data_IF_749479901203
#
_entry.id   IF_749479901203
#
_cell.length_a   1.000
_cell.length_b   1.000
_cell.length_c   1.000
_cell.angle_alpha   90.00
_cell.angle_beta   90.00
_cell.angle_gamma   90.00
#
_symmetry.space_group_name_H-M   'P 1'
#
loop_
_entity.id
_entity.type
_entity.pdbx_description
1 polymer ?
#
# COMPACT_ATOMS: atom_id res chain seq x y z
N UNK A 1 5.23 41.74 -3.72
CA UNK A 1 5.32 40.68 -4.58
C UNK A 1 4.99 39.87 -2.98
N UNK A 2 4.38 38.24 -2.27
CA UNK A 2 4.61 38.23 -0.84
C UNK A 2 6.03 37.80 -0.65
N UNK A 3 6.69 38.23 0.49
CA UNK A 3 7.99 38.02 0.67
C UNK A 3 7.93 37.26 2.29
N UNK A 4 8.90 36.17 2.93
CA UNK A 4 9.06 35.86 3.83
C UNK A 4 10.39 36.19 4.44
N UNK A 5 10.89 35.97 6.11
CA UNK A 5 11.91 36.14 6.74
C UNK A 5 12.64 34.80 7.15
N UNK A 6 13.78 34.42 6.58
CA UNK A 6 14.27 33.41 6.52
C UNK A 6 15.76 33.77 7.66
N UNK A 7 15.31 33.46 8.90
CA UNK A 7 16.10 33.84 9.71
C UNK A 7 16.98 32.54 10.35
N UNK A 8 18.13 32.55 11.30
CA UNK A 8 18.82 31.90 12.01
C UNK A 8 18.43 31.88 13.77
N UNK A 9 17.87 31.38 14.27
CA UNK A 9 17.30 31.14 16.06
C UNK A 9 18.41 31.17 16.67
N UNK A 10 18.31 31.19 18.27
CA UNK A 10 19.29 31.14 19.44
C UNK A 10 20.15 29.92 18.80
N UNK A 11 19.49 28.61 18.91
CA UNK A 11 19.66 27.30 18.40
C UNK A 11 20.54 27.09 17.34
N UNK A 12 20.85 28.18 16.32
CA UNK A 12 21.49 28.08 15.59
C UNK A 12 20.77 27.08 14.16
N UNK A 13 19.33 26.84 14.60
CA UNK A 13 18.22 26.48 13.50
C UNK A 13 17.64 27.46 12.20
N UNK A 14 18.07 26.96 11.29
CA UNK A 14 16.81 27.87 10.41
C UNK A 14 15.32 28.51 10.58
N UNK A 15 14.73 29.23 10.24
CA UNK A 15 12.99 29.39 10.61
C UNK A 15 12.79 30.43 10.00
N UNK A 16 11.59 30.24 9.14
CA UNK A 16 10.79 30.71 8.36
C UNK A 16 9.44 31.67 9.26
N UNK A 17 9.42 33.11 8.93
CA UNK A 17 8.37 33.83 9.09
C UNK A 17 7.65 35.05 8.42
N UNK A 18 6.54 34.62 8.16
CA UNK A 18 5.43 35.13 7.34
C UNK A 18 4.90 36.30 7.57
N UNK A 19 5.18 37.53 7.08
CA UNK A 19 4.03 38.98 7.68
C UNK A 19 2.93 38.63 7.98
N UNK A 20 2.12 38.57 8.95
CA UNK A 20 0.34 39.13 8.78
C UNK A 20 0.11 39.99 7.76
N UNK A 21 -1.05 39.80 7.26
CA UNK A 21 -1.32 40.52 6.26
C UNK A 21 -1.21 42.17 6.08
N UNK A 22 -1.40 43.01 5.26
CA UNK A 22 -0.80 44.34 5.28
C UNK A 22 0.24 44.62 5.90
N UNK A 23 1.42 43.71 6.69
CA UNK A 23 2.88 43.74 6.75
C UNK A 23 3.67 43.97 5.62
N UNK A 24 4.50 44.41 5.98
CA UNK A 24 6.03 44.16 4.92
C UNK A 24 7.26 43.74 5.30
N UNK A 25 8.05 42.27 4.80
CA UNK A 25 8.92 41.38 5.64
C UNK A 25 10.11 42.69 5.80
N UNK A 26 10.40 43.31 4.66
CA UNK A 26 11.64 44.34 5.24
C UNK A 26 11.64 45.09 6.74
N UNK A 27 10.43 45.70 6.48
CA UNK A 27 9.88 46.00 8.14
C UNK A 27 9.90 45.30 9.33
N UNK A 28 9.32 44.26 9.13
CA UNK A 28 9.64 43.28 10.27
C UNK A 28 10.97 42.67 10.26
N UNK A 29 12.18 42.68 9.52
CA UNK A 29 13.30 42.39 9.31
C UNK A 29 14.45 43.33 10.16
N UNK A 30 13.91 44.68 9.76
CA UNK A 30 14.54 45.79 10.68
C UNK A 30 14.60 45.88 11.84
N UNK A 31 13.35 45.16 12.37
CA UNK A 31 13.07 45.07 14.05
C UNK A 31 13.79 43.71 14.79
N UNK A 32 14.41 42.80 14.01
CA UNK A 32 15.00 41.63 14.50
C UNK A 32 16.35 42.29 15.05
N UNK A 33 16.51 41.36 16.35
CA UNK A 33 18.07 41.38 16.66
C UNK A 33 19.13 41.84 15.68
N UNK A 34 20.52 42.48 16.46
CA UNK A 34 21.14 43.26 15.56
C UNK A 34 22.15 41.97 15.08
N UNK A 35 22.51 40.87 15.81
CA UNK A 35 22.92 40.05 14.94
C UNK A 35 22.27 38.85 14.93
N UNK A 36 20.94 38.82 14.70
CA UNK A 36 19.99 37.74 13.82
C UNK A 36 20.64 37.69 11.97
N UNK A 37 21.23 36.80 11.86
CA UNK A 37 21.56 36.06 10.46
C UNK A 37 19.89 36.13 9.95
N UNK A 38 19.59 36.76 8.84
CA UNK A 38 18.70 36.35 8.18
C UNK A 38 18.47 36.99 6.53
N UNK A 39 17.71 36.77 5.78
CA UNK A 39 17.58 37.15 4.44
C UNK A 39 16.13 37.34 3.99
N UNK A 40 16.14 38.00 2.88
CA UNK A 40 14.53 38.15 2.56
C UNK A 40 14.17 37.48 1.15
N UNK A 41 13.04 36.54 1.51
CA UNK A 41 12.78 35.38 -0.09
C UNK A 41 11.46 35.58 -0.43
N UNK A 42 11.08 35.50 -1.88
CA UNK A 42 10.26 35.83 -2.44
C UNK A 42 9.42 34.17 -1.94
N UNK A 43 7.91 34.36 -1.46
CA UNK A 43 7.26 33.19 -1.14
C UNK A 43 7.23 32.16 -2.06
N UNK A 44 7.45 32.59 -3.42
CA UNK A 44 7.34 31.45 -5.15
C UNK A 44 7.91 31.33 -5.06
N UNK A 45 9.73 31.58 -4.42
CA UNK A 45 10.97 31.12 -4.59
C UNK A 45 10.94 29.89 -3.33
N UNK A 46 10.42 29.79 -2.26
CA UNK A 46 10.42 28.90 -1.48
C UNK A 46 9.93 27.27 -1.33
N UNK A 47 10.72 26.57 -1.44
CA UNK A 47 10.30 25.24 -1.47
C UNK A 47 9.39 25.01 -0.48
N UNK A 48 7.74 24.15 -1.28
CA UNK A 48 6.45 23.38 -0.56
C UNK A 48 7.39 22.56 -0.02
N UNK A 49 8.10 22.77 0.83
CA UNK A 49 8.61 21.34 1.87
C UNK A 49 8.27 22.25 3.31
N UNK A 50 8.56 21.49 4.35
CA UNK A 50 8.93 21.99 5.78
C UNK A 50 10.44 22.30 5.72
N UNK A 51 10.36 23.34 6.87
CA UNK A 51 12.50 24.08 6.99
C UNK A 51 12.85 22.93 7.28
N UNK A 52 12.54 22.01 8.10
CA UNK A 52 13.35 20.35 8.52
C UNK A 52 14.13 19.71 7.21
N UNK A 53 13.50 20.14 5.94
CA UNK A 53 14.18 19.62 4.86
C UNK A 53 14.62 20.76 3.87
N UNK A 54 14.84 21.75 4.35
CA UNK A 54 15.61 22.89 3.52
C UNK A 54 17.28 22.55 4.37
N UNK A 55 18.46 22.74 3.46
CA UNK A 55 19.72 23.54 3.82
C UNK A 55 19.59 25.29 3.54
N UNK A 56 19.43 25.87 4.57
CA UNK A 56 19.44 27.42 4.51
C UNK A 56 21.20 27.74 4.74
N UNK A 57 21.38 28.46 2.91
CA UNK A 57 22.98 29.34 3.10
C UNK A 57 22.66 30.59 3.52
N UNK A 58 23.20 30.73 4.70
CA UNK A 58 22.58 32.34 5.11
C UNK A 58 23.43 33.19 4.47
N UNK A 59 25.16 32.86 3.73
CA UNK A 59 25.96 33.34 3.21
C UNK A 59 25.48 33.48 1.98
N UNK A 60 24.90 32.62 1.41
CA UNK A 60 24.44 32.77 0.07
C UNK A 60 23.34 33.16 -0.61
N UNK A 61 22.54 33.29 0.89
CA UNK A 61 20.84 33.75 0.93
C UNK A 61 20.05 32.88 0.02
N UNK A 62 20.83 31.05 0.08
CA UNK A 62 19.76 30.02 -1.00
C UNK A 62 19.26 29.51 0.01
N UNK A 63 17.99 28.69 -0.34
CA UNK A 63 17.37 27.76 0.37
C UNK A 63 17.14 26.66 -0.88
N UNK A 64 17.70 25.45 -0.56
CA UNK A 64 17.55 24.21 -1.57
C UNK A 64 16.97 23.23 -0.46
N UNK A 65 16.15 22.13 -0.99
CA UNK A 65 15.63 20.77 -0.46
C UNK A 65 16.86 20.42 -0.20
N UNK A 66 16.90 19.45 1.19
CA UNK A 66 17.99 18.84 1.55
C UNK A 66 17.73 17.17 0.34
N UNK A 67 18.76 16.95 -0.29
CA UNK A 67 18.88 15.65 -0.76
C UNK A 67 18.32 14.60 0.14
N UNK A 68 17.32 13.61 -0.56
CA UNK A 68 17.15 12.66 -0.01
C UNK A 68 17.96 11.51 1.03
N UNK A 69 17.68 11.79 2.36
CA UNK A 69 18.25 10.27 2.70
C UNK A 69 18.05 8.87 2.10
N UNK A 70 18.58 8.58 1.70
CA UNK A 70 18.08 7.06 0.90
C UNK A 70 17.74 6.16 2.15
N UNK A 71 18.56 6.13 3.04
CA UNK A 71 17.78 4.79 4.67
C UNK A 71 16.98 5.67 5.03
N UNK A 72 16.93 6.88 5.37
CA UNK A 72 15.37 6.80 6.01
C UNK A 72 14.09 6.69 5.06
N UNK A 73 13.89 6.66 3.57
CA UNK A 73 13.54 6.44 2.64
C UNK A 73 13.06 5.21 2.47
N UNK A 74 14.15 4.77 2.70
CA UNK A 74 13.88 3.08 2.56
C UNK A 74 13.46 2.45 3.85
N UNK A 75 13.51 3.17 5.33
CA UNK A 75 12.70 2.60 6.43
C UNK A 75 11.10 3.00 6.25
N UNK A 76 10.65 4.48 5.71
CA UNK A 76 9.43 5.05 5.37
C UNK A 76 9.22 4.07 4.02
N UNK A 77 9.70 3.20 3.30
CA UNK A 77 8.98 2.66 2.32
C UNK A 77 8.83 1.16 2.79
N UNK A 78 9.59 0.72 3.63
CA UNK A 78 9.27 -0.65 4.69
C UNK A 78 8.26 -0.40 5.57
N UNK A 79 7.51 0.46 6.58
CA UNK A 79 7.31 0.85 6.79
C UNK A 79 5.42 0.99 6.39
N UNK A 80 5.71 1.96 5.38
CA UNK A 80 4.53 2.00 4.06
C UNK A 80 3.88 0.53 4.01
N UNK A 81 5.00 -0.18 3.35
CA UNK A 81 4.97 -1.61 2.61
C UNK A 81 3.99 -2.49 3.96
N UNK A 82 4.91 -2.52 4.81
CA UNK A 82 4.23 -3.51 5.91
C UNK A 82 2.32 -3.06 6.44
N UNK A 83 2.46 -1.92 6.68
CA UNK A 83 1.01 -1.07 6.72
C UNK A 83 0.06 -1.52 5.47
N UNK A 84 0.25 -1.19 4.18
CA UNK A 84 -0.40 -2.05 3.10
C UNK A 84 -0.79 -3.29 3.19
N UNK A 85 0.37 -4.11 3.45
CA UNK A 85 -0.04 -5.75 3.90
C UNK A 85 -0.61 -6.06 4.93
N UNK A 86 -0.76 -5.12 6.00
CA UNK A 86 -1.66 -5.70 7.28
C UNK A 86 -3.12 -4.98 7.08
N UNK A 87 -3.17 -4.37 6.41
CA UNK A 87 -4.50 -4.04 6.08
C UNK A 87 -5.26 -4.75 5.07
N UNK A 88 -4.38 -4.53 4.30
CA UNK A 88 -5.25 -5.82 2.78
C UNK A 88 -5.27 -7.73 3.55
N UNK A 89 -4.39 -7.85 4.66
CA UNK A 89 -4.46 -9.21 5.18
C UNK A 89 -5.77 -8.79 6.22
N UNK A 90 -6.19 -8.01 6.73
CA UNK A 90 -7.88 -7.92 7.44
C UNK A 90 -8.58 -8.12 6.82
N UNK A 91 -8.60 -7.13 5.69
CA UNK A 91 -9.70 -6.89 4.32
C UNK A 91 -10.07 -8.13 3.75
N UNK A 92 -8.89 -9.15 3.78
CA UNK A 92 -8.90 -10.62 3.35
C UNK A 92 -9.51 -10.96 4.69
N UNK A 93 -9.06 -11.59 5.63
CA UNK A 93 -9.56 -12.33 6.80
C UNK A 93 -10.63 -12.19 7.09
N UNK A 94 -11.78 -10.40 6.57
CA UNK A 94 -12.89 -10.15 7.04
C UNK A 94 -14.37 -10.16 5.60
N UNK A 95 -13.36 -10.78 4.55
CA UNK A 95 -13.37 -10.88 3.26
C UNK A 95 -14.75 -12.04 3.48
N UNK A 96 -14.64 -12.97 4.47
CA UNK A 96 -15.21 -14.59 4.67
C UNK A 96 -15.14 -14.82 6.48
N UNK A 97 -15.92 -15.12 6.77
CA UNK A 97 -15.94 -15.78 8.20
C UNK A 97 -14.95 -16.82 8.19
N UNK A 98 -13.97 -17.33 9.23
CA UNK A 98 -12.57 -18.57 8.52
C UNK A 98 -13.55 -19.33 8.58
N UNK A 99 -14.65 -20.22 8.89
CA UNK A 99 -15.06 -20.88 8.83
C UNK A 99 -15.63 -21.51 7.15
N UNK A 100 -16.18 -19.94 6.60
CA UNK A 100 -16.61 -20.13 5.39
C UNK A 100 -15.25 -20.09 4.71
N UNK A 101 -14.46 -19.21 4.96
CA UNK A 101 -13.06 -19.51 3.98
C UNK A 101 -12.39 -20.99 3.93
N UNK A 102 -12.45 -21.75 5.26
CA UNK A 102 -12.14 -23.28 5.40
C UNK A 102 -13.06 -23.80 4.30
N UNK A 103 -14.43 -23.76 4.94
CA UNK A 103 -15.49 -24.57 3.50
C UNK A 103 -15.45 -24.09 1.84
N UNK A 104 -14.86 -23.13 1.48
CA UNK A 104 -14.21 -22.68 0.04
C UNK A 104 -13.27 -23.57 -0.37
N UNK A 105 -11.92 -23.68 0.86
CA UNK A 105 -10.88 -24.64 0.83
C UNK A 105 -11.44 -26.41 0.59
N UNK A 106 -12.05 -26.55 0.86
CA UNK A 106 -12.28 -27.73 1.24
C UNK A 106 -13.37 -28.35 0.07
N UNK A 107 -14.47 -27.06 -0.32
CA UNK A 107 -15.30 -27.52 -1.92
C UNK A 107 -14.49 -27.49 -2.50
N UNK A 108 -13.03 -26.78 -2.92
CA UNK A 108 -12.31 -26.62 -3.94
C UNK A 108 -11.68 -28.12 -4.30
N UNK A 109 -11.19 -28.49 -2.74
CA UNK A 109 -10.95 -29.74 -3.31
C UNK A 109 -11.92 -31.51 -3.50
N UNK A 110 -12.78 -31.17 -3.19
CA UNK A 110 -14.12 -31.72 -3.69
C UNK A 110 -14.78 -31.83 -4.96
N UNK A 111 -14.73 -30.14 -5.33
CA UNK A 111 -15.11 -29.80 -6.47
C UNK A 111 -13.92 -30.06 -7.81
N UNK A 112 -12.71 -30.08 -7.10
CA UNK A 112 -11.70 -30.30 -8.11
C UNK A 112 -11.79 -31.81 -8.38
N UNK A 113 -11.98 -32.77 -7.19
CA UNK A 113 -11.57 -34.27 -7.58
C UNK A 113 -13.26 -34.79 -8.62
N UNK A 114 -14.54 -33.94 -8.26
CA UNK A 114 -15.81 -34.05 -9.53
C UNK A 114 -15.07 -33.89 -11.17
N UNK A 115 -14.78 -32.69 -10.82
CA UNK A 115 -14.57 -32.20 -12.17
C UNK A 115 -13.32 -33.10 -12.94
N UNK A 116 -12.37 -33.38 -12.42
CA UNK A 116 -11.36 -34.44 -13.16
C UNK A 116 -11.90 -35.76 -13.94
N UNK A 117 -12.62 -36.56 -12.44
CA UNK A 117 -13.39 -37.83 -12.70
C UNK A 117 -14.87 -37.62 -13.83
N UNK A 118 -15.27 -35.68 -13.94
CA UNK A 118 -16.30 -36.19 -15.29
C UNK A 118 -15.45 -36.09 -16.11
N UNK A 119 -14.11 -35.36 -15.95
CA UNK A 119 -13.80 -35.02 -17.56
C UNK A 119 -12.94 -36.33 -18.41
N UNK A 120 -12.67 -37.42 -17.03
CA UNK A 120 -11.90 -38.68 -17.76
C UNK A 120 -12.37 -39.46 -16.02
N UNK A 121 -12.91 -40.66 -16.57
CA UNK A 121 -13.37 -41.32 -15.60
C UNK A 121 -12.44 -42.53 -14.53
N UNK A 122 -12.12 -41.87 -13.71
CA UNK A 122 -11.01 -42.98 -12.67
C UNK A 122 -11.84 -43.35 -11.54
N UNK A 123 -11.50 -44.69 -11.68
CA UNK A 123 -12.04 -45.41 -10.95
C UNK A 123 -11.18 -45.17 -9.36
N UNK A 124 -10.28 -44.97 -8.93
CA UNK A 124 -9.55 -44.44 -8.08
C UNK A 124 -10.59 -42.98 -7.03
N UNK A 125 -11.11 -42.23 -8.07
CA UNK A 125 -11.73 -41.16 -8.07
C UNK A 125 -13.12 -41.30 -7.47
N UNK A 126 -13.72 -42.55 -8.05
CA UNK A 126 -15.32 -42.27 -8.44
C UNK A 126 -16.09 -41.87 -7.07
N UNK A 127 -15.67 -43.18 -5.72
CA UNK A 127 -16.66 -42.82 -4.82
C UNK A 127 -16.08 -41.31 -4.49
N UNK A 128 -14.98 -40.74 -4.28
CA UNK A 128 -14.82 -39.23 -3.87
C UNK A 128 -15.99 -38.27 -4.43
N UNK A 129 -15.87 -38.50 -6.11
CA UNK A 129 -16.45 -38.33 -6.84
C UNK A 129 -17.85 -37.95 -6.89
N UNK A 130 -18.61 -38.88 -6.01
CA UNK A 130 -20.17 -39.63 -6.26
C UNK A 130 -20.55 -38.44 -4.96
N UNK A 131 -19.86 -38.31 -3.53
CA UNK A 131 -19.68 -37.89 -2.46
C UNK A 131 -19.52 -36.53 -2.89
N UNK A 132 -18.35 -36.00 -3.72
CA UNK A 132 -18.30 -34.13 -3.64
C UNK A 132 -19.57 -33.87 -4.56
N UNK A 133 -20.06 -34.81 -6.13
CA UNK A 133 -21.51 -34.39 -6.39
C UNK A 133 -22.75 -34.27 -5.41
N UNK A 134 -23.11 -35.31 -4.81
CA UNK A 134 -24.33 -35.31 -3.29
C UNK A 134 -24.07 -34.16 -2.71
N UNK A 135 -22.57 -33.71 -1.96
CA UNK A 135 -22.63 -32.88 -1.06
C UNK A 135 -22.95 -31.45 -2.01
N UNK A 136 -22.61 -31.09 -3.36
CA UNK A 136 -23.21 -30.03 -3.77
C UNK A 136 -24.53 -29.86 -4.46
N UNK A 137 -24.94 -31.06 -4.14
CA UNK A 137 -26.38 -31.57 -5.12
C UNK A 137 -27.19 -30.96 -3.44
N UNK A 138 -26.63 -31.22 -2.25
CA UNK A 138 -27.88 -30.52 -0.92
C UNK A 138 -27.97 -29.44 -0.80
N UNK A 139 -26.55 -28.59 -1.07
CA UNK A 139 -26.35 -27.28 -1.79
C UNK A 139 -27.10 -26.40 -2.51
N UNK A 140 -27.27 -27.46 -3.41
CA UNK A 140 -28.22 -26.73 -4.96
C UNK A 140 -29.41 -26.95 -4.66
N UNK A 141 -30.29 -27.91 -3.86
CA UNK A 141 -31.44 -28.25 -3.11
C UNK A 141 -31.78 -27.38 -2.80
N UNK A 142 -31.08 -26.92 -2.04
CA UNK A 142 -31.43 -25.43 -1.07
C UNK A 142 -31.81 -24.27 -1.75
N UNK A 143 -30.88 -24.32 -2.92
CA UNK A 143 -30.67 -22.70 -3.80
C UNK A 143 -31.23 -22.61 -4.62
N UNK A 144 -31.93 -23.88 -5.18
CA UNK A 144 -32.62 -24.12 -6.34
C UNK A 144 -31.42 -24.23 -7.62
N UNK A 145 -30.52 -23.97 -7.32
CA UNK A 145 -28.86 -23.93 -8.58
C UNK A 145 -29.17 -25.56 -8.99
N UNK A 146 -27.95 -25.29 -10.00
CA UNK A 146 -27.95 -26.15 -10.57
C UNK A 146 -26.13 -26.83 -9.74
N UNK A 147 -26.29 -27.63 -9.38
CA UNK A 147 -25.00 -28.02 -8.41
C UNK A 147 -23.68 -28.03 -9.18
N UNK A 148 -23.80 -28.08 -10.55
CA UNK A 148 -22.21 -28.18 -11.24
C UNK A 148 -22.16 -26.65 -11.56
N UNK A 149 -23.31 -25.69 -11.57
CA UNK A 149 -22.87 -24.29 -11.25
C UNK A 149 -22.57 -23.71 -9.79
N UNK A 150 -23.35 -24.60 -9.13
CA UNK A 150 -22.65 -24.30 -7.34
C UNK A 150 -21.32 -24.88 -7.15
N UNK A 151 -20.46 -26.07 -7.65
CA UNK A 151 -19.34 -26.75 -8.07
C UNK A 151 -18.51 -25.57 -8.33
N UNK A 152 -18.62 -25.22 -9.61
CA UNK A 152 -17.64 -24.23 -10.10
C UNK A 152 -17.75 -22.86 -9.99
N UNK A 153 -18.23 -22.16 -9.16
CA UNK A 153 -18.77 -20.87 -8.38
C UNK A 153 -17.84 -21.37 -7.12
N UNK A 154 -17.82 -22.57 -6.31
CA UNK A 154 -16.99 -22.27 -5.39
C UNK A 154 -16.30 -22.48 -5.68
N UNK A 155 -15.22 -23.17 -6.79
CA UNK A 155 -13.77 -23.28 -7.40
C UNK A 155 -13.13 -21.91 -7.18
N UNK A 156 -14.03 -21.44 -8.09
CA UNK A 156 -13.80 -19.46 -8.33
C UNK A 156 -13.66 -18.96 -7.05
N UNK A 157 -14.07 -18.90 -6.72
CA UNK A 157 -13.97 -18.10 -5.00
C UNK A 157 -13.19 -18.73 -3.90
N UNK A 158 -12.70 -20.34 -4.10
CA UNK A 158 -11.35 -20.23 -3.63
C UNK A 158 -10.48 -20.38 -4.50
N UNK A 159 -10.08 -20.08 -5.67
CA UNK A 159 -9.24 -19.75 -6.23
C UNK A 159 -8.48 -18.10 -6.32
N UNK A 160 -9.91 -17.88 -6.50
CA UNK A 160 -9.51 -15.85 -5.68
C UNK A 160 -9.31 -15.58 -4.55
N UNK A 161 -9.96 -16.14 -3.30
CA UNK A 161 -9.30 -16.61 -2.12
C UNK A 161 -7.36 -16.57 -2.05
N UNK A 162 -7.47 -17.52 -3.07
CA UNK A 162 -5.85 -18.04 -2.84
C UNK A 162 -4.72 -17.33 -3.36
N UNK A 163 -5.70 -16.86 -4.26
CA UNK A 163 -4.86 -15.63 -5.48
C UNK A 163 -4.39 -14.45 -4.37
N UNK A 164 -5.37 -13.81 -3.56
CA UNK A 164 -5.69 -12.46 -2.89
C UNK A 164 -4.26 -12.85 -1.94
N UNK A 165 -4.03 -14.00 -1.23
CA UNK A 165 -3.55 -13.90 0.00
C UNK A 165 -2.32 -14.44 -0.79
N UNK A 166 -2.09 -15.24 -1.91
CA UNK A 166 -0.51 -15.19 -2.39
C UNK A 166 -0.22 -13.65 -3.19
N UNK A 167 -1.28 -13.05 -3.21
CA UNK A 167 -0.38 -10.83 -3.71
C UNK A 167 -0.39 -10.79 -2.78
N UNK A 168 -0.35 -10.64 -1.53
CA UNK A 168 -0.08 -10.23 -0.22
C UNK A 168 1.37 -10.81 -0.06
N UNK A 169 1.60 -11.90 0.51
CA UNK A 169 3.09 -12.91 0.52
C UNK A 169 3.78 -12.26 -0.27
N UNK A 170 3.65 -12.32 -1.53
CA UNK A 170 4.12 -11.66 -2.72
C UNK A 170 4.52 -9.96 -2.56
N UNK A 171 3.75 -9.05 -1.44
CA UNK A 171 3.86 -7.96 -1.39
C UNK A 171 5.06 -7.92 0.13
N UNK A 172 4.74 -8.34 0.89
CA UNK A 172 5.73 -8.74 2.15
C UNK A 172 7.16 -9.03 1.63
N UNK A 173 7.05 -10.39 0.24
CA UNK A 173 8.33 -10.75 0.10
C UNK A 173 9.25 -9.60 -1.04
N UNK A 174 8.39 -8.79 -1.36
CA UNK A 174 8.71 -8.00 -2.34
C UNK A 174 9.45 -6.71 -1.81
N UNK A 175 8.33 -6.45 -0.48
CA UNK A 175 8.88 -5.48 0.38
C UNK A 175 10.41 -5.53 1.02
N UNK A 176 10.21 -6.81 1.87
CA UNK A 176 11.56 -7.04 2.89
C UNK A 176 13.01 -7.78 1.30
N UNK A 177 12.62 -8.31 0.61
CA UNK A 177 13.64 -8.48 -0.09
C UNK A 177 14.47 -7.59 -1.02
N UNK A 178 13.35 -6.20 -1.48
CA UNK A 178 14.20 -4.98 -2.64
C UNK A 178 14.27 -4.05 -1.68
N UNK A 179 13.37 -3.59 -0.58
CA UNK A 179 13.62 -2.02 -0.05
C UNK A 179 15.03 -2.24 0.38
N UNK A 180 15.57 -3.09 1.08
CA UNK A 180 16.92 -3.13 1.68
C UNK A 180 18.18 -2.77 1.07
N UNK A 181 17.71 -3.44 -0.10
CA UNK A 181 19.09 -3.69 -0.73
C UNK A 181 18.73 -2.65 -2.30
N UNK A 182 17.94 -1.37 -2.16
CA UNK A 182 18.14 -0.47 -2.77
C UNK A 182 18.73 0.30 -2.42
N UNK A 183 19.90 0.90 -4.13
CA UNK A 183 20.94 1.69 -3.75
C UNK A 183 20.49 3.08 -4.10
N UNK A 184 19.27 3.49 -4.89
CA UNK A 184 18.94 4.61 -5.29
C UNK A 184 17.55 5.09 -5.08
N UNK A 185 16.97 6.36 -4.78
CA UNK A 185 15.38 6.53 -4.70
C UNK A 185 14.80 5.65 -5.73
N UNK A 186 14.69 5.87 -6.95
CA UNK A 186 14.69 5.97 -8.13
C UNK A 186 13.86 4.17 -8.44
N UNK A 187 14.74 3.55 -7.64
CA UNK A 187 14.68 2.18 -7.24
C UNK A 187 13.84 2.42 -6.48
N UNK A 188 13.77 2.58 -5.26
CA UNK A 188 12.64 2.40 -4.17
C UNK A 188 11.45 2.82 -4.52
N UNK A 189 11.10 4.00 -5.51
CA UNK A 189 10.32 4.86 -6.42
C UNK A 189 9.59 3.15 -6.97
N UNK A 190 10.15 2.71 -7.54
CA UNK A 190 10.05 1.81 -8.66
C UNK A 190 9.68 0.16 -7.89
N UNK A 191 9.98 0.54 -6.75
CA UNK A 191 9.49 -0.93 -5.82
C UNK A 191 8.39 -0.38 -4.79
N UNK A 192 7.75 0.74 -4.64
CA UNK A 192 6.98 1.70 -3.93
C UNK A 192 5.75 1.17 -5.05
N UNK A 193 5.99 1.54 -6.54
CA UNK A 193 4.90 1.45 -7.70
C UNK A 193 4.68 -0.40 -7.77
N UNK A 194 5.32 -1.12 -7.31
CA UNK A 194 5.38 -2.47 -7.61
C UNK A 194 4.06 -2.97 -6.21
N UNK A 195 4.57 -2.24 -5.51
CA UNK A 195 4.07 -2.60 -4.33
C UNK A 195 2.16 -2.28 -4.57
N UNK A 196 1.97 -0.99 -4.92
CA UNK A 196 0.52 -0.86 -4.92
C UNK A 196 0.29 -0.79 -5.96
N UNK A 197 0.28 -1.37 -7.00
CA UNK A 197 0.05 -2.32 -7.98
C UNK A 197 -0.43 -3.67 -7.59
N UNK A 198 0.19 -4.39 -6.21
CA UNK A 198 0.10 -5.63 -6.39
C UNK A 198 -1.13 -5.34 -4.99
N UNK A 199 -1.21 -4.61 -4.40
CA UNK A 199 -2.61 -4.05 -3.75
C UNK A 199 -3.77 -3.70 -4.26
N UNK A 200 -3.69 -2.76 -5.71
CA UNK A 200 -4.69 -2.73 -6.38
C UNK A 200 -5.17 -4.43 -6.93
N UNK A 201 -4.16 -5.06 -6.98
CA UNK A 201 -4.89 -6.61 -7.66
C UNK A 201 -5.70 -7.21 -6.79
N UNK A 202 -4.99 -7.02 -5.58
CA UNK A 202 -5.20 -7.85 -4.18
C UNK A 202 -6.91 -7.41 -3.77
N UNK A 203 -6.78 -6.08 -3.90
CA UNK A 203 -8.49 -5.57 -3.33
C UNK A 203 -9.55 -5.80 -5.02
N UNK A 204 -9.39 -5.75 -6.37
CA UNK A 204 -9.78 -6.24 -7.04
C UNK A 204 -10.34 -8.23 -6.87
N UNK A 205 -8.90 -8.70 -6.63
CA UNK A 205 -9.59 -10.42 -5.78
C UNK A 205 -10.79 -10.18 -5.12
N UNK A 206 -10.84 -9.51 -4.35
CA UNK A 206 -11.60 -9.46 -2.81
C UNK A 206 -12.69 -8.65 -3.29
N UNK A 207 -12.54 -7.67 -4.09
CA UNK A 207 -14.01 -7.68 -4.87
C UNK A 207 -14.93 -8.60 -5.43
N UNK A 208 -14.03 -9.68 -6.53
CA UNK A 208 -15.26 -10.67 -6.79
C UNK A 208 -14.99 -11.82 -6.08
N UNK A 209 -14.73 -12.39 -5.29
CA UNK A 209 -15.26 -12.60 -3.76
C UNK A 209 -16.69 -12.83 -3.40
N UNK A 210 -16.80 -11.02 -2.98
CA UNK A 210 -17.54 -11.05 -2.64
C UNK A 210 -18.87 -10.68 -2.99
N UNK A 211 -18.35 -10.56 -4.68
CA UNK A 211 -19.98 -10.54 -5.61
C UNK A 211 -20.62 -11.94 -5.79
#
# INVERSE_FOLDING_TARGET
MSQVIIYQNNEGAAVIMSPAPGLIASDLAAVLPKDTRHFLMDVSALPSVGVAQMNVDFDLQTVMVKPPNLEAEKDRALSTARGIALDVRRQIATSASPERALSWVLKAVYGAVWQVNEAAANPLLASLSATAQAGFQLEADITGEDPVSVRDRSLEKAGLFFQANQLVEGMERLAEDRIPVATTIAELDTITTQLRALETQTLTKLAQITS
#
